data_IF_852113760325
#
_entry.id   IF_852113760325
#
_cell.length_a   1.000
_cell.length_b   1.000
_cell.length_c   1.000
_cell.angle_alpha   90.00
_cell.angle_beta   90.00
_cell.angle_gamma   90.00
#
_symmetry.space_group_name_H-M   'P 1'
#
loop_
_entity.id
_entity.type
_entity.pdbx_description
1 polymer ?
#
# COMPACT_ATOMS: atom_id res chain seq x y z
N UNK A 1 13.87 -7.54 -12.10
CA UNK A 1 12.99 -7.80 -11.85
C UNK A 1 12.85 -6.59 -10.75
N UNK A 2 11.57 -5.71 -11.08
CA UNK A 2 11.02 -5.03 -9.96
C UNK A 2 9.99 -5.34 -8.69
N UNK A 3 10.16 -4.97 -7.21
CA UNK A 3 9.33 -4.95 -6.09
C UNK A 3 8.07 -4.56 -6.65
N UNK A 4 7.42 -3.98 -7.67
CA UNK A 4 6.02 -4.10 -8.01
C UNK A 4 5.95 -3.82 -9.85
N UNK A 5 5.75 -4.21 -10.66
CA UNK A 5 6.13 -3.78 -12.36
C UNK A 5 5.28 -2.45 -12.69
N UNK A 6 4.19 -1.80 -11.95
CA UNK A 6 4.01 -0.69 -11.99
C UNK A 6 5.21 0.62 -12.11
N UNK A 7 5.59 1.31 -12.99
CA UNK A 7 6.15 2.18 -13.35
C UNK A 7 5.77 3.85 -12.74
N UNK A 8 6.30 4.67 -12.47
CA UNK A 8 6.45 5.81 -12.49
C UNK A 8 5.99 6.35 -14.04
N UNK A 9 4.72 7.24 -13.80
CA UNK A 9 4.22 7.59 -15.02
C UNK A 9 5.17 9.52 -15.06
N UNK A 10 6.41 9.06 -16.23
CA UNK A 10 7.09 9.80 -16.71
C UNK A 10 6.06 11.31 -16.95
N UNK A 11 5.30 11.16 -17.97
CA UNK A 11 4.52 11.82 -19.11
C UNK A 11 3.67 12.66 -18.04
N UNK A 12 2.88 11.90 -17.26
CA UNK A 12 2.03 12.87 -16.07
C UNK A 12 2.89 13.39 -15.44
N UNK A 13 4.41 12.80 -14.84
CA UNK A 13 5.45 13.99 -14.07
C UNK A 13 5.93 14.90 -14.69
N UNK A 14 5.38 14.96 -16.42
CA UNK A 14 6.04 16.49 -16.79
C UNK A 14 5.21 17.30 -16.80
N UNK A 15 3.95 16.76 -17.35
CA UNK A 15 2.84 17.34 -17.35
C UNK A 15 2.82 18.04 -15.91
N UNK A 16 2.82 17.12 -14.73
CA UNK A 16 2.65 17.79 -13.36
C UNK A 16 3.90 19.05 -12.91
N UNK A 17 5.19 19.02 -13.43
CA UNK A 17 6.36 19.93 -13.51
C UNK A 17 5.98 21.17 -14.36
N UNK A 18 5.40 21.44 -15.43
CA UNK A 18 5.07 22.30 -16.16
C UNK A 18 4.15 22.91 -15.68
N UNK A 19 3.10 22.20 -15.28
CA UNK A 19 1.58 23.00 -14.95
C UNK A 19 1.94 23.33 -13.39
N UNK A 20 2.69 22.89 -12.74
CA UNK A 20 3.11 23.27 -11.29
C UNK A 20 3.91 24.64 -11.68
N UNK A 21 4.60 25.09 -12.58
CA UNK A 21 5.64 26.34 -13.08
C UNK A 21 4.91 27.11 -13.11
N UNK A 22 3.84 27.04 -14.38
CA UNK A 22 2.82 28.04 -15.00
C UNK A 22 1.85 28.64 -13.53
N UNK A 23 1.28 27.70 -12.46
CA UNK A 23 0.90 28.01 -11.63
C UNK A 23 1.75 28.94 -10.59
N UNK A 24 2.95 28.50 -10.30
CA UNK A 24 4.07 29.38 -9.71
C UNK A 24 4.00 31.32 -10.01
N UNK A 25 4.02 31.16 -11.84
CA UNK A 25 4.26 32.75 -12.14
C UNK A 25 3.03 33.06 -12.75
N UNK A 26 1.68 32.17 -12.49
CA UNK A 26 0.61 32.93 -13.26
C UNK A 26 -0.50 32.79 -12.42
N UNK A 27 -0.81 32.07 -10.81
CA UNK A 27 -1.60 32.22 -9.83
C UNK A 27 -2.12 33.82 -9.65
N UNK A 28 -0.90 34.34 -9.49
CA UNK A 28 -1.69 35.94 -9.56
C UNK A 28 -3.02 36.41 -10.63
N UNK A 29 -2.89 35.67 -11.79
CA UNK A 29 -3.98 36.25 -12.89
C UNK A 29 -5.44 35.23 -12.40
N UNK A 30 -5.64 34.59 -10.93
CA UNK A 30 -6.42 33.56 -10.91
C UNK A 30 -7.46 33.95 -9.77
N UNK A 31 -8.75 33.82 -9.76
CA UNK A 31 -9.80 34.57 -9.46
C UNK A 31 -9.88 35.75 -8.99
N UNK A 32 -10.53 36.45 -7.64
CA UNK A 32 -10.77 37.68 -7.63
C UNK A 32 -10.74 37.83 -5.99
N UNK A 33 -8.82 37.95 -5.65
CA UNK A 33 -8.15 38.24 -4.47
C UNK A 33 -7.43 39.79 -3.71
N UNK A 34 -8.19 40.63 -4.85
CA UNK A 34 -7.87 42.02 -4.46
C UNK A 34 -6.47 42.15 -4.26
N UNK A 35 -5.14 41.11 -4.78
CA UNK A 35 -4.26 41.98 -4.36
C UNK A 35 -3.63 41.64 -6.56
N UNK A 36 -2.30 42.74 -6.04
CA UNK A 36 -1.62 42.91 -7.03
C UNK A 36 -0.35 41.60 -7.10
N UNK A 37 0.23 41.60 -8.44
CA UNK A 37 1.31 40.28 -8.65
C UNK A 37 2.31 40.25 -7.65
N UNK A 38 2.97 41.28 -6.68
CA UNK A 38 4.03 41.36 -5.87
C UNK A 38 3.18 40.65 -4.31
N UNK A 39 2.18 41.55 -3.86
CA UNK A 39 1.31 41.07 -2.39
C UNK A 39 0.58 39.80 -2.74
N UNK A 40 0.33 39.30 -3.93
CA UNK A 40 -0.14 37.89 -3.90
C UNK A 40 0.88 36.83 -3.67
N UNK A 41 1.87 36.95 -4.17
CA UNK A 41 2.96 36.54 -3.45
C UNK A 41 4.08 36.42 -2.30
N UNK A 42 4.09 38.14 -1.78
CA UNK A 42 4.63 38.18 -0.41
C UNK A 42 3.49 37.97 0.51
N UNK A 43 2.08 38.09 0.28
CA UNK A 43 1.70 38.36 1.25
C UNK A 43 0.69 36.60 2.17
N UNK A 44 1.96 35.55 1.49
CA UNK A 44 1.42 34.23 1.58
C UNK A 44 0.17 33.44 1.55
N UNK A 45 -0.55 34.14 0.69
CA UNK A 45 -1.90 33.55 0.47
C UNK A 45 -1.29 32.68 -0.57
N UNK A 46 -0.64 32.18 -1.84
CA UNK A 46 -0.23 31.35 -2.56
C UNK A 46 -0.12 30.14 -1.92
N UNK A 47 0.92 30.45 -0.77
CA UNK A 47 1.50 29.53 0.18
C UNK A 47 0.75 28.53 0.79
N UNK A 48 -0.24 29.77 1.38
CA UNK A 48 -1.25 28.88 2.57
C UNK A 48 -2.27 28.18 1.87
N UNK A 49 -2.31 28.90 0.28
CA UNK A 49 -3.71 27.92 -0.03
C UNK A 49 -3.02 26.40 -0.82
N UNK A 50 -1.64 26.67 -1.16
CA UNK A 50 -1.12 25.35 -1.79
C UNK A 50 -0.96 24.37 -0.77
N UNK A 51 -0.94 24.32 0.68
CA UNK A 51 -0.76 24.33 1.79
C UNK A 51 -2.19 23.18 2.21
N UNK A 52 -3.49 24.32 2.60
CA UNK A 52 -4.47 24.01 2.39
C UNK A 52 -5.13 22.94 1.39
N UNK A 53 -4.38 23.09 -0.06
CA UNK A 53 -5.20 22.21 -1.10
C UNK A 53 -4.40 20.80 -0.74
N UNK A 54 -3.36 20.71 -0.47
CA UNK A 54 -2.29 19.60 -0.33
C UNK A 54 -3.17 19.41 1.09
N UNK A 55 -3.26 19.73 2.26
CA UNK A 55 -3.90 19.31 3.35
C UNK A 55 -5.26 18.68 3.23
N UNK A 56 -5.77 19.11 2.35
CA UNK A 56 -7.67 18.23 1.77
C UNK A 56 -7.26 17.22 1.13
N UNK A 57 -5.81 16.97 -0.11
CA UNK A 57 -5.47 15.72 -0.60
C UNK A 57 -5.12 14.68 0.28
N UNK A 58 -4.54 15.20 1.71
CA UNK A 58 -4.12 14.18 2.50
C UNK A 58 -5.05 13.76 3.56
N UNK A 59 -5.87 14.71 3.79
CA UNK A 59 -6.85 14.32 4.84
C UNK A 59 -8.35 13.55 4.11
N UNK A 60 -8.33 12.99 2.83
CA UNK A 60 -9.44 12.88 2.69
C UNK A 60 -9.12 10.98 3.19
N UNK A 61 -9.43 10.65 4.21
CA UNK A 61 -9.74 8.90 4.10
C UNK A 61 -10.94 8.64 3.71
N UNK A 62 -12.09 9.47 4.32
CA UNK A 62 -13.54 9.27 3.31
C UNK A 62 -13.09 8.36 2.44
N UNK A 63 -12.37 9.06 1.37
CA UNK A 63 -12.97 8.22 0.01
C UNK A 63 -11.92 6.99 -0.15
N UNK A 64 -10.99 6.78 0.62
CA UNK A 64 -10.43 5.61 0.97
C UNK A 64 -11.07 4.61 1.39
N UNK A 65 -11.84 5.27 2.95
CA UNK A 65 -13.13 4.51 3.35
C UNK A 65 -13.98 4.06 2.21
N UNK A 66 -14.42 4.71 1.88
CA UNK A 66 -15.36 4.68 0.88
C UNK A 66 -14.84 3.33 -0.25
N UNK A 67 -13.76 3.83 -0.67
CA UNK A 67 -13.03 2.54 -2.10
C UNK A 67 -13.07 1.53 -1.57
N UNK A 68 -13.00 1.25 -0.16
CA UNK A 68 -12.34 -0.16 0.69
C UNK A 68 -13.77 -0.52 1.01
N UNK A 69 -14.67 0.07 1.50
CA UNK A 69 -16.12 -0.29 1.78
C UNK A 69 -16.58 -1.16 0.03
N UNK A 70 -16.45 -0.28 -0.96
CA UNK A 70 -17.15 -0.41 -2.06
C UNK A 70 -16.60 -2.08 -2.44
N UNK A 71 -14.88 -2.04 -2.52
CA UNK A 71 -14.44 -3.83 -2.49
C UNK A 71 -14.77 -4.59 -1.49
N UNK A 72 -15.13 -4.83 -0.48
CA UNK A 72 -15.35 -5.84 0.91
C UNK A 72 -16.91 -5.87 0.33
N UNK A 73 -17.62 -5.29 -0.41
CA UNK A 73 -18.99 -5.02 -0.43
C UNK A 73 -19.51 -6.09 -2.15
N UNK A 74 -18.48 -5.70 -2.44
CA UNK A 74 -18.34 -6.28 -3.88
C UNK A 74 -17.95 -8.12 -3.16
N UNK A 75 -16.70 -8.37 -3.04
CA UNK A 75 -16.78 -9.56 -2.24
C UNK A 75 -17.50 -9.89 -1.41
N UNK A 76 -18.50 -9.50 -0.34
CA UNK A 76 -19.71 -10.03 0.22
C UNK A 76 -20.38 -10.59 -0.58
N UNK A 77 -21.31 -9.66 -1.47
CA UNK A 77 -22.31 -9.68 -2.40
C UNK A 77 -21.98 -11.06 -3.20
N UNK A 78 -20.87 -10.73 -3.63
CA UNK A 78 -20.30 -12.18 -4.67
C UNK A 78 -20.01 -13.43 -3.87
N UNK A 79 -19.76 -13.49 -2.47
CA UNK A 79 -19.85 -14.58 -1.62
C UNK A 79 -18.42 -14.90 -1.65
N UNK A 80 -17.19 -14.11 -1.61
CA UNK A 80 -15.67 -14.49 -1.39
C UNK A 80 -15.94 -14.27 -0.30
N UNK A 81 -16.55 -13.09 0.75
CA UNK A 81 -16.03 -13.30 2.29
C UNK A 81 -17.53 -13.80 3.20
N UNK A 82 -17.25 -13.52 4.29
CA UNK A 82 -19.09 -13.69 4.69
C UNK A 82 -19.44 -12.38 5.43
N UNK A 83 -18.79 -12.02 6.01
CA UNK A 83 -18.99 -10.21 6.37
C UNK A 83 -18.44 -9.32 6.21
N UNK A 84 -18.37 -7.89 6.52
CA UNK A 84 -16.94 -7.11 6.86
C UNK A 84 -17.62 -5.70 7.71
N UNK A 85 -17.08 -5.61 8.71
CA UNK A 85 -17.34 -4.70 9.39
C UNK A 85 -16.27 -3.40 9.26
N UNK A 86 -16.46 -1.87 9.31
CA UNK A 86 -15.63 -1.08 9.69
C UNK A 86 -15.68 -0.78 11.23
N UNK A 87 -14.41 -0.71 11.40
CA UNK A 87 -13.78 -0.88 13.23
C UNK A 87 -14.28 0.89 13.65
N UNK A 88 -14.56 1.71 13.02
CA UNK A 88 -14.57 3.03 13.41
C UNK A 88 -13.55 3.93 13.71
N UNK A 89 -13.26 5.01 14.00
CA UNK A 89 -11.83 5.76 14.42
C UNK A 89 -11.08 5.44 15.65
N UNK A 90 -12.32 4.88 16.50
CA UNK A 90 -11.18 4.53 17.80
C UNK A 90 -10.33 3.43 18.08
N UNK A 91 -10.47 2.76 17.01
CA UNK A 91 -9.62 1.78 17.11
C UNK A 91 -8.18 1.63 16.08
N UNK A 92 -7.67 0.05 16.51
CA UNK A 92 -6.02 0.57 16.23
C UNK A 92 -5.86 -0.22 14.46
N UNK A 93 -7.32 -0.43 13.81
CA UNK A 93 -7.64 -1.16 12.99
C UNK A 93 -8.54 -0.32 11.83
N UNK A 94 -9.01 -0.62 10.99
CA UNK A 94 -9.64 0.07 9.58
C UNK A 94 -11.19 -0.79 9.98
N UNK A 95 -10.53 -2.07 9.13
CA UNK A 95 -11.65 -3.37 8.93
C UNK A 95 -11.48 -4.50 9.80
N UNK A 96 -12.83 -5.25 10.13
CA UNK A 96 -12.91 -6.26 10.55
C UNK A 96 -13.63 -7.73 9.53
N UNK A 97 -12.49 -8.30 8.88
CA UNK A 97 -13.95 -9.35 7.90
C UNK A 97 -14.20 -10.41 8.20
N UNK A 98 -15.09 -11.09 8.69
CA UNK A 98 -15.77 -12.73 8.37
C UNK A 98 -15.63 -13.09 7.34
N UNK A 99 -14.33 -14.14 7.48
CA UNK A 99 -14.51 -15.51 6.26
C UNK A 99 -15.38 -16.48 6.49
N UNK A 100 -15.16 -16.78 5.09
CA UNK A 100 -16.29 -18.52 4.98
C UNK A 100 -15.94 -19.29 6.02
N UNK A 101 -14.32 -19.47 5.75
CA UNK A 101 -14.08 -20.73 7.08
C UNK A 101 -14.51 -20.29 8.54
N UNK A 102 -14.76 -19.35 9.24
CA UNK A 102 -15.18 -18.59 10.26
C UNK A 102 -13.84 -17.90 10.87
N UNK A 103 -12.67 -17.70 9.72
CA UNK A 103 -11.25 -17.01 10.53
C UNK A 103 -11.97 -15.01 10.51
N UNK A 104 -11.24 -14.47 10.97
CA UNK A 104 -11.55 -13.58 11.14
C UNK A 104 -10.17 -12.95 10.54
N UNK A 105 -10.25 -11.98 9.61
CA UNK A 105 -8.85 -10.91 9.34
C UNK A 105 -9.36 -9.45 9.30
N UNK A 106 -8.15 -9.25 9.95
CA UNK A 106 -7.92 -7.53 10.16
C UNK A 106 -7.34 -6.66 9.10
N UNK A 107 -8.04 -5.93 9.16
CA UNK A 107 -6.81 -4.84 7.84
C UNK A 107 -6.92 -3.45 8.09
N UNK A 108 -5.93 -2.89 8.19
CA UNK A 108 -4.88 -1.76 8.58
C UNK A 108 -4.66 -0.81 7.38
N UNK A 109 -5.41 -0.07 6.70
CA UNK A 109 -5.03 0.92 5.56
C UNK A 109 -3.53 1.99 6.03
N UNK A 110 -3.20 1.65 4.97
CA UNK A 110 -1.77 2.90 4.86
C UNK A 110 -1.85 3.66 3.47
N UNK A 111 -0.78 4.60 3.46
CA UNK A 111 -1.14 5.59 2.33
C UNK A 111 0.21 4.30 1.40
N UNK A 112 1.21 5.52 0.61
CA UNK A 112 1.55 5.49 -0.59
C UNK A 112 2.95 4.72 0.24
N UNK A 113 3.16 4.05 1.62
CA UNK A 113 4.41 3.21 1.98
C UNK A 113 5.51 4.02 2.38
N UNK A 114 5.23 5.63 2.28
CA UNK A 114 6.79 6.28 2.07
C UNK A 114 6.39 6.97 3.65
N UNK A 115 5.52 7.22 4.15
CA UNK A 115 5.55 8.33 5.74
C UNK A 115 5.69 7.02 6.79
N UNK A 116 5.68 7.92 7.52
CA UNK A 116 6.10 7.10 9.66
C UNK A 116 5.12 6.64 9.48
N UNK A 117 3.94 7.07 9.32
CA UNK A 117 2.47 5.90 9.77
C UNK A 117 2.63 4.59 9.02
N UNK A 118 3.46 4.21 8.23
CA UNK A 118 3.86 2.97 7.92
C UNK A 118 4.40 2.27 8.90
N UNK A 119 5.10 3.05 10.01
CA UNK A 119 5.33 2.07 11.01
C UNK A 119 4.66 2.02 12.54
N UNK A 120 3.41 2.39 12.29
CA UNK A 120 1.75 2.62 13.35
C UNK A 120 1.47 1.17 12.87
N UNK A 121 1.20 0.25 13.33
CA UNK A 121 0.10 -0.96 13.49
C UNK A 121 0.43 -1.44 14.30
N UNK A 122 -0.99 -2.44 14.96
CA UNK A 122 -1.41 -3.33 15.91
C UNK A 122 -1.98 -4.62 15.20
N UNK A 123 -1.34 -5.58 15.62
CA UNK A 123 -2.15 -6.69 15.46
C UNK A 123 -3.33 -7.12 16.18
N UNK A 124 -4.36 -7.07 16.31
CA UNK A 124 -5.24 -7.38 17.30
C UNK A 124 -5.64 -8.92 17.65
N UNK A 125 -5.86 -9.17 19.32
CA UNK A 125 -5.30 -10.18 19.79
C UNK A 125 -6.18 -11.30 19.29
N UNK A 126 -7.65 -11.07 18.66
CA UNK A 126 -8.76 -12.01 17.85
C UNK A 126 -8.75 -12.45 16.79
N UNK A 127 -7.48 -11.40 15.81
CA UNK A 127 -6.77 -11.82 14.29
C UNK A 127 -6.12 -13.21 13.84
N UNK A 128 -7.39 -13.73 13.32
CA UNK A 128 -6.82 -14.84 12.91
C UNK A 128 -5.87 -14.80 11.56
N UNK A 129 -6.29 -13.57 11.10
CA UNK A 129 -5.08 -12.81 9.76
C UNK A 129 -5.12 -11.66 10.04
N UNK A 130 -3.66 -10.79 9.40
CA UNK A 130 -3.89 -9.26 9.86
C UNK A 130 -2.88 -8.97 8.39
N UNK A 131 -3.87 -7.72 8.02
CA UNK A 131 -2.99 -7.28 6.79
C UNK A 131 -3.18 -5.89 6.80
N UNK A 132 -1.69 -5.36 6.27
CA UNK A 132 -1.65 -4.07 5.66
C UNK A 132 -2.01 -3.93 4.37
N UNK A 133 -2.90 -2.81 3.97
CA UNK A 133 -3.68 -2.41 2.55
C UNK A 133 -3.40 -1.30 2.04
N UNK A 134 -2.42 -0.78 1.48
CA UNK A 134 -1.85 0.51 0.73
C UNK A 134 -2.79 0.77 -0.29
N UNK A 135 -3.61 2.27 0.26
CA UNK A 135 -4.16 2.98 -0.36
C UNK A 135 -3.46 4.36 -1.06
N UNK A 136 -2.86 4.71 -2.07
CA UNK A 136 -2.15 5.29 -2.30
C UNK A 136 -2.80 6.32 -3.63
N UNK A 137 -3.19 7.82 -3.11
CA UNK A 137 -4.24 7.99 -4.15
C UNK A 137 -3.18 9.22 -4.68
N UNK A 138 -2.33 9.05 -4.88
CA UNK A 138 -0.84 10.12 -5.05
C UNK A 138 -0.79 9.76 -6.37
N UNK A 139 -1.52 10.20 -7.57
CA UNK A 139 -0.70 10.11 -8.90
C UNK A 139 0.94 10.22 -8.78
N UNK A 140 1.73 10.95 -8.10
CA UNK A 140 2.90 11.57 -8.63
C UNK A 140 3.76 10.28 -7.85
N UNK A 141 3.18 9.46 -6.92
CA UNK A 141 3.91 8.67 -6.35
C UNK A 141 5.24 7.43 -6.78
N UNK A 142 5.74 7.32 -6.84
CA UNK A 142 6.57 6.35 -6.99
C UNK A 142 6.17 5.00 -6.72
N UNK A 143 5.79 4.09 -7.53
CA UNK A 143 5.18 2.74 -6.67
C UNK A 143 6.18 1.65 -6.45
N UNK A 144 7.30 1.80 -7.23
CA UNK A 144 8.82 0.90 -6.88
C UNK A 144 9.58 1.41 -6.00
N UNK A 145 9.87 2.47 -5.63
CA UNK A 145 10.35 3.32 -4.60
C UNK A 145 9.81 3.04 -3.10
N UNK A 146 8.36 3.32 -3.41
CA UNK A 146 7.74 3.09 -2.13
C UNK A 146 6.77 1.86 -1.29
N UNK A 147 6.88 1.03 -2.45
CA UNK A 147 6.97 -1.06 -2.57
C UNK A 147 7.96 -1.00 -1.19
N UNK A 148 9.07 -0.79 -1.74
CA UNK A 148 10.55 -1.19 -1.34
C UNK A 148 10.76 -0.68 -0.42
N UNK A 149 10.38 0.88 0.01
CA UNK A 149 10.48 1.49 0.94
C UNK A 149 9.88 0.93 2.32
N UNK A 150 8.03 0.61 1.79
CA UNK A 150 7.66 -0.12 2.78
C UNK A 150 7.00 -1.30 3.65
N UNK A 151 7.70 -2.08 2.82
CA UNK A 151 8.44 -3.52 2.75
C UNK A 151 9.39 -3.71 3.38
N UNK A 152 10.97 -2.94 3.14
CA UNK A 152 11.92 -3.39 3.36
C UNK A 152 12.51 -2.52 4.90
N UNK A 153 12.29 -1.31 4.60
CA UNK A 153 12.67 -0.46 5.23
C UNK A 153 11.64 -0.13 6.43
N UNK A 154 10.46 -0.07 6.56
CA UNK A 154 9.21 -0.09 7.60
C UNK A 154 8.69 -1.09 8.10
N UNK A 155 7.76 -2.13 7.33
CA UNK A 155 7.17 -3.11 8.03
C UNK A 155 8.38 -4.77 8.34
N UNK A 156 9.33 -5.05 7.98
CA UNK A 156 9.85 -5.81 8.30
C UNK A 156 10.57 -5.29 9.33
N UNK A 157 10.94 -4.05 9.56
CA UNK A 157 11.71 -3.40 10.94
C UNK A 157 11.32 -4.03 12.13
N UNK A 158 9.83 -3.08 12.21
CA UNK A 158 8.83 -3.45 12.69
C UNK A 158 7.87 -4.50 13.41
N UNK A 159 8.10 -5.71 12.14
CA UNK A 159 7.98 -7.19 12.44
C UNK A 159 8.51 -7.84 13.52
N UNK A 160 10.11 -7.83 13.07
CA UNK A 160 11.07 -7.91 14.13
C UNK A 160 11.03 -7.20 16.02
N UNK A 161 11.29 -5.67 15.48
CA UNK A 161 11.22 -4.77 16.98
C UNK A 161 10.04 -5.05 17.46
N UNK A 162 8.76 -4.75 17.73
CA UNK A 162 8.10 -5.31 17.71
C UNK A 162 7.06 -6.07 17.98
N UNK A 163 7.95 -7.48 17.60
CA UNK A 163 7.73 -8.70 17.67
C UNK A 163 5.84 -8.79 17.16
N UNK A 164 5.44 -8.09 16.16
CA UNK A 164 4.22 -8.01 15.32
C UNK A 164 3.74 -8.65 14.06
N UNK A 165 3.08 -9.92 13.92
CA UNK A 165 2.94 -10.42 12.89
C UNK A 165 2.23 -9.71 11.69
N UNK A 166 2.40 -9.86 10.43
CA UNK A 166 2.04 -9.04 9.43
C UNK A 166 1.66 -10.23 8.53
N UNK A 167 1.00 -11.17 7.93
CA UNK A 167 0.34 -12.29 7.03
C UNK A 167 0.40 -11.48 5.49
N UNK A 168 0.35 -10.65 5.50
CA UNK A 168 0.60 -10.07 4.03
C UNK A 168 0.19 -8.49 4.03
N UNK A 169 0.48 -7.94 2.45
CA UNK A 169 0.35 -6.90 1.91
C UNK A 169 -0.39 -6.60 0.78
N UNK A 170 -1.47 -5.73 0.65
CA UNK A 170 -2.25 -5.21 -0.48
C UNK A 170 -1.46 -3.79 -1.09
N UNK A 171 -1.23 -3.97 -2.03
CA UNK A 171 -1.14 -2.76 -3.39
C UNK A 171 -1.84 -1.95 -4.07
N UNK A 172 -2.39 -1.65 -3.59
CA UNK A 172 -3.89 -1.45 -5.10
C UNK A 172 -5.08 -0.37 -3.91
N UNK A 173 -5.38 0.38 -5.48
CA UNK A 173 -6.17 1.60 -5.23
C UNK A 173 -6.71 1.59 -6.51
N UNK A 174 -7.82 2.58 -6.41
CA UNK A 174 -9.06 3.39 -7.91
C UNK A 174 -7.68 3.89 -9.35
N UNK A 175 -6.67 4.19 -8.71
CA UNK A 175 -5.97 4.67 -9.23
C UNK A 175 -5.10 3.85 -10.36
N UNK A 176 -5.16 2.29 -9.73
CA UNK A 176 -4.43 1.27 -10.72
C UNK A 176 -5.20 0.94 -11.83
N UNK A 177 -4.86 0.94 -13.24
CA UNK A 177 -5.23 0.51 -14.91
C UNK A 177 -5.64 1.98 -15.00
N UNK A 178 -5.71 2.96 -14.25
CA UNK A 178 -6.20 4.27 -14.69
C UNK A 178 -4.61 4.98 -16.21
N UNK A 179 -5.18 5.99 -16.45
CA UNK A 179 -3.68 6.74 -17.14
C UNK A 179 -2.97 7.31 -16.19
N UNK A 180 -2.93 7.53 -14.77
CA UNK A 180 -2.36 8.06 -13.78
C UNK A 180 -1.74 6.89 -13.27
N UNK A 181 -1.87 5.58 -13.08
CA UNK A 181 -0.89 4.46 -12.87
C UNK A 181 -1.15 3.40 -14.03
N UNK A 182 -0.65 3.29 -14.97
CA UNK A 182 -0.99 2.22 -16.20
C UNK A 182 -0.81 0.86 -15.34
N UNK A 183 -1.54 -0.17 -15.43
CA UNK A 183 -0.70 -1.47 -14.91
C UNK A 183 -0.77 -2.34 -15.78
N UNK A 184 0.76 -3.37 -15.52
CA UNK A 184 0.99 -4.25 -16.36
C UNK A 184 -0.03 -5.25 -16.92
N UNK A 185 -0.80 -5.03 -16.31
CA UNK A 185 -1.88 -6.62 -15.63
C UNK A 185 -2.77 -6.39 -16.69
N UNK A 186 -3.18 -5.15 -16.78
CA UNK A 186 -4.35 -4.92 -17.95
C UNK A 186 -3.76 -4.73 -19.38
N UNK A 187 -2.05 -4.12 -19.39
CA UNK A 187 -1.27 -4.61 -21.05
C UNK A 187 -1.15 -5.82 -21.24
N UNK A 188 -1.05 -6.44 -21.11
CA UNK A 188 -0.92 -7.90 -20.78
C UNK A 188 -2.76 -8.47 -21.54
N UNK A 189 -3.17 -8.04 -20.32
CA UNK A 189 -4.87 -8.79 -20.76
C UNK A 189 -5.63 -7.75 -20.27
N UNK A 190 -6.42 -6.58 -21.11
CA UNK A 190 -7.25 -5.72 -21.08
C UNK A 190 -8.50 -6.44 -20.27
N UNK A 191 -8.90 -7.68 -20.14
CA UNK A 191 -10.60 -7.86 -19.85
C UNK A 191 -10.25 -8.56 -17.93
N UNK A 192 -8.76 -8.67 -18.13
CA UNK A 192 -8.64 -8.41 -16.79
C UNK A 192 -9.50 -7.08 -15.96
N UNK A 193 -10.37 -6.79 -15.87
CA UNK A 193 -11.00 -5.86 -15.14
C UNK A 193 -12.11 -6.09 -14.29
N UNK A 194 -12.55 -6.04 -13.23
CA UNK A 194 -13.52 -5.88 -12.35
C UNK A 194 -14.01 -4.86 -12.14
N UNK A 195 -15.37 -4.19 -12.55
CA UNK A 195 -16.17 -3.10 -12.00
C UNK A 195 -16.76 -2.98 -10.39
N UNK A 196 -16.68 -2.51 -9.75
CA UNK A 196 -17.07 -2.03 -8.62
C UNK A 196 -17.70 -0.90 -8.11
N UNK A 197 -18.23 -0.01 -8.34
CA UNK A 197 -19.60 0.69 -8.04
C UNK A 197 -18.67 1.68 -9.62
N UNK A 198 -17.99 3.14 -9.24
CA UNK A 198 -17.46 3.91 -10.78
C UNK A 198 -16.37 3.23 -11.07
N UNK A 199 -15.61 2.65 -10.18
CA UNK A 199 -14.00 1.84 -10.64
C UNK A 199 -13.82 0.83 -11.70
N UNK A 200 -12.62 0.94 -12.19
CA UNK A 200 -12.52 -0.19 -12.76
C UNK A 200 -11.04 -1.15 -12.85
N UNK A 201 -10.82 -1.89 -11.91
CA UNK A 201 -10.01 -2.43 -11.14
C UNK A 201 -8.86 -3.72 -11.74
N UNK A 202 -7.80 -3.56 -11.31
CA UNK A 202 -7.19 -4.36 -12.15
C UNK A 202 -7.32 -5.45 -11.15
N UNK A 203 -6.63 -6.95 -10.90
CA UNK A 203 -6.09 -7.51 -9.81
C UNK A 203 -5.22 -6.97 -8.96
N UNK A 204 -5.52 -6.97 -7.87
CA UNK A 204 -4.01 -6.47 -6.85
C UNK A 204 -3.10 -7.03 -6.58
N UNK A 205 -2.08 -6.01 -6.49
CA UNK A 205 -0.90 -6.42 -5.88
C UNK A 205 -0.80 -7.11 -4.54
N UNK A 206 -0.26 -8.28 -4.44
CA UNK A 206 -0.03 -9.03 -3.15
C UNK A 206 1.02 -9.32 -3.18
N UNK A 207 1.16 -9.33 -1.42
CA UNK A 207 2.66 -9.72 -1.52
C UNK A 207 2.27 -10.30 0.07
N UNK A 208 2.48 -11.78 -0.05
CA UNK A 208 2.51 -12.55 0.96
C UNK A 208 3.70 -12.55 2.19
N UNK A 209 3.83 -12.37 3.26
CA UNK A 209 4.45 -12.56 4.17
C UNK A 209 4.87 -13.60 5.21
N UNK A 210 6.11 -13.74 5.83
CA UNK A 210 6.52 -14.99 6.72
C UNK A 210 4.96 -15.13 7.59
N UNK A 211 4.46 -16.66 8.02
CA UNK A 211 3.90 -17.16 8.95
C UNK A 211 4.12 -16.82 10.41
N UNK A 212 5.58 -16.46 10.67
CA UNK A 212 5.52 -16.52 11.98
C UNK A 212 6.86 -15.10 11.91
N UNK A 213 6.92 -14.62 13.02
CA UNK A 213 7.92 -13.58 13.57
C UNK A 213 9.36 -14.32 13.14
N UNK A 214 10.18 -13.70 12.47
CA UNK A 214 11.57 -14.16 12.23
C UNK A 214 12.13 -14.15 13.85
N UNK A 215 13.14 -14.90 14.23
CA UNK A 215 13.87 -14.89 15.41
C UNK A 215 15.31 -16.03 15.05
N UNK A 216 16.51 -14.71 15.14
CA UNK A 216 17.94 -15.14 14.87
C UNK A 216 17.99 -16.48 15.62
N UNK A 217 17.23 -17.05 16.69
CA UNK A 217 17.84 -18.29 17.77
C UNK A 217 17.17 -19.74 17.13
N UNK A 218 15.64 -19.33 17.00
CA UNK A 218 15.10 -20.37 16.78
C UNK A 218 14.40 -20.29 15.62
N UNK A 219 14.34 -19.35 14.72
CA UNK A 219 13.45 -19.20 13.66
C UNK A 219 13.81 -18.38 12.79
N UNK A 220 15.18 -18.26 11.99
CA UNK A 220 16.01 -17.03 11.63
C UNK A 220 15.25 -16.80 9.91
N UNK A 221 14.61 -18.08 9.36
CA UNK A 221 14.08 -17.92 8.29
C UNK A 221 12.59 -18.64 8.03
N UNK A 222 11.57 -17.58 8.71
CA UNK A 222 9.83 -18.04 8.53
C UNK A 222 9.89 -18.82 7.19
N UNK A 223 8.82 -19.55 7.45
CA UNK A 223 8.04 -19.72 5.61
C UNK A 223 7.80 -18.62 5.56
N UNK A 224 7.19 -17.91 4.07
CA UNK A 224 6.16 -17.51 3.32
C UNK A 224 5.25 -17.90 3.67
N UNK A 225 4.18 -17.37 4.09
CA UNK A 225 2.50 -17.89 3.77
C UNK A 225 2.10 -17.65 2.22
N UNK A 226 1.78 -18.88 1.78
CA UNK A 226 0.94 -19.05 0.84
C UNK A 226 -0.48 -18.50 0.42
N UNK A 227 -1.17 -18.21 -0.49
CA UNK A 227 -2.04 -17.83 -0.69
C UNK A 227 -3.52 -18.22 0.18
N UNK A 228 -3.28 -19.85 0.31
CA UNK A 228 -4.41 -20.19 0.76
C UNK A 228 -3.97 -20.58 2.55
N UNK A 229 -2.74 -19.68 2.98
CA UNK A 229 -2.89 -19.70 4.21
C UNK A 229 -3.35 -18.49 5.02
N UNK A 230 -3.92 -17.55 3.62
CA UNK A 230 -4.30 -15.78 3.98
C UNK A 230 -5.89 -16.40 3.11
N UNK A 231 -6.84 -16.61 3.42
CA UNK A 231 -8.10 -16.48 3.13
C UNK A 231 -8.64 -14.83 2.78
N UNK A 232 -7.95 -13.76 3.34
CA UNK A 232 -8.85 -12.57 2.75
C UNK A 232 -7.85 -12.09 1.49
N UNK A 233 -6.56 -12.50 1.58
CA UNK A 233 -5.90 -12.16 0.32
C UNK A 233 -6.44 -13.20 -0.73
N UNK A 234 -6.27 -15.00 -0.57
CA UNK A 234 -7.53 -15.53 -1.17
C UNK A 234 -8.78 -14.70 -2.16
N UNK A 235 -9.43 -14.07 -1.30
CA UNK A 235 -10.62 -14.05 -1.62
C UNK A 235 -10.70 -12.76 -2.51
N UNK A 236 -9.23 -12.17 -2.42
CA UNK A 236 -9.21 -10.66 -3.33
C UNK A 236 -8.62 -11.31 -4.19
N UNK A 237 -7.41 -12.24 -4.48
CA UNK A 237 -6.96 -12.73 -5.51
C UNK A 237 -8.04 -13.59 -6.36
N UNK A 238 -9.54 -14.20 -5.66
CA UNK A 238 -9.94 -14.81 -7.00
C UNK A 238 -10.94 -13.81 -7.41
N UNK A 239 -11.81 -13.20 -6.21
CA UNK A 239 -12.28 -11.92 -7.04
C UNK A 239 -12.30 -11.27 -7.59
N UNK A 240 -11.07 -10.77 -8.09
CA UNK A 240 -10.41 -9.93 -8.92
C UNK A 240 -9.79 -10.31 -10.17
N UNK A 241 -9.88 -11.66 -10.31
CA UNK A 241 -8.75 -12.12 -11.64
C UNK A 241 -7.34 -12.24 -11.49
N UNK A 242 -6.76 -12.45 -10.02
CA UNK A 242 -5.52 -13.03 -10.03
C UNK A 242 -5.06 -13.96 -10.76
N UNK A 243 -3.43 -13.84 -11.11
CA UNK A 243 -2.61 -14.84 -11.61
C UNK A 243 -1.42 -15.54 -10.13
N UNK A 244 -1.21 -16.51 -10.52
CA UNK A 244 -0.52 -17.32 -9.37
C UNK A 244 0.94 -16.65 -9.56
N UNK A 245 1.60 -16.29 -11.09
CA UNK A 245 2.83 -15.98 -11.23
C UNK A 245 2.74 -14.05 -11.13
N UNK A 246 2.12 -13.63 -10.74
CA UNK A 246 1.58 -11.81 -10.27
C UNK A 246 2.05 -12.23 -8.89
N UNK A 247 1.78 -13.08 -7.41
CA UNK A 247 2.00 -13.31 -6.51
C UNK A 247 3.56 -12.99 -5.88
N UNK A 248 3.30 -12.03 -4.79
CA UNK A 248 4.66 -11.65 -4.44
C UNK A 248 5.49 -12.93 -2.98
N UNK A 249 6.06 -13.27 -2.75
CA UNK A 249 6.63 -13.79 -1.72
C UNK A 249 7.74 -12.66 -1.06
N UNK A 250 7.24 -12.40 -0.01
CA UNK A 250 8.60 -11.49 0.94
C UNK A 250 9.22 -12.26 2.00
N UNK A 251 10.29 -12.61 1.83
CA UNK A 251 11.05 -13.42 2.85
C UNK A 251 11.47 -12.37 3.71
N UNK A 252 11.88 -12.38 5.25
CA UNK A 252 12.44 -11.77 5.88
C UNK A 252 13.43 -12.95 6.46
N UNK A 253 14.91 -12.99 6.65
CA UNK A 253 15.46 -13.56 7.36
C UNK A 253 16.34 -13.08 8.76
N UNK A 254 16.59 -13.28 9.25
CA UNK A 254 17.24 -12.82 10.17
C UNK A 254 19.01 -13.50 10.87
N UNK A 255 19.90 -12.83 11.34
CA UNK A 255 21.00 -13.04 12.03
C UNK A 255 21.42 -12.38 12.83
N UNK A 256 22.51 -12.83 13.76
CA UNK A 256 23.17 -12.15 14.17
C UNK A 256 25.01 -12.00 13.85
N UNK A 257 24.72 -10.37 13.28
CA UNK A 257 26.32 -10.52 13.07
C UNK A 257 27.06 -9.16 13.65
N UNK A 258 27.98 -10.19 15.20
CA UNK A 258 28.47 -9.50 16.00
C UNK A 258 27.58 -9.07 17.19
N UNK A 259 27.03 -8.01 17.63
CA UNK A 259 26.06 -7.37 18.30
C UNK A 259 25.14 -6.99 18.39
N UNK A 260 24.67 -7.00 17.08
CA UNK A 260 23.43 -6.59 16.35
C UNK A 260 22.83 -7.66 15.47
N UNK A 261 21.72 -7.54 15.78
CA UNK A 261 20.63 -8.42 15.12
C UNK A 261 20.60 -8.06 13.34
N UNK A 262 20.60 -8.63 12.41
CA UNK A 262 20.56 -7.93 10.89
C UNK A 262 19.61 -8.94 10.39
N UNK A 263 19.22 -8.15 9.40
CA UNK A 263 17.41 -8.30 8.58
C UNK A 263 17.98 -8.90 7.06
N UNK A 264 17.78 -9.63 6.16
CA UNK A 264 17.90 -9.57 4.79
C UNK A 264 16.43 -9.50 4.15
N UNK A 265 15.99 -8.89 3.65
CA UNK A 265 14.65 -8.93 2.64
C UNK A 265 14.81 -9.04 1.38
N UNK A 266 13.77 -10.26 1.42
CA UNK A 266 13.71 -10.99 -0.39
C UNK A 266 12.19 -10.52 -0.70
N UNK A 267 12.66 -9.74 -1.96
CA UNK A 267 10.66 -10.35 -2.85
C UNK A 267 11.32 -10.98 -3.83
N UNK A 268 10.34 -12.52 -3.76
CA UNK A 268 10.26 -13.28 -5.28
C UNK A 268 8.99 -13.00 -5.74
N UNK A 269 8.54 -13.45 -7.34
CA UNK A 269 8.08 -13.54 -7.89
C UNK A 269 7.80 -14.60 -8.89
N UNK A 270 7.03 -15.12 -8.99
CA UNK A 270 7.29 -16.41 -10.36
C UNK A 270 8.34 -16.95 -9.60
N UNK A 271 8.87 -17.47 -8.58
CA UNK A 271 9.96 -18.18 -8.24
C UNK A 271 11.44 -17.12 -8.47
N UNK A 272 11.19 -16.16 -9.35
CA UNK A 272 12.53 -15.23 -9.73
C UNK A 272 12.61 -14.06 -8.63
N UNK A 273 13.69 -13.73 -8.26
CA UNK A 273 14.28 -12.65 -7.15
C UNK A 273 14.01 -11.34 -7.88
N UNK A 274 12.96 -10.42 -7.62
CA UNK A 274 13.08 -9.43 -7.61
C UNK A 274 13.60 -7.97 -6.70
N UNK A 275 13.88 -8.75 -5.76
CA UNK A 275 14.85 -7.82 -5.29
C UNK A 275 15.38 -8.66 -4.12
N UNK A 276 16.53 -7.88 -3.79
CA UNK A 276 16.98 -8.37 -2.33
C UNK A 276 17.72 -7.47 -1.51
N UNK A 277 18.00 -7.42 -0.15
CA UNK A 277 18.89 -6.91 0.36
C UNK A 277 20.40 -7.03 0.79
N UNK A 278 21.34 -6.46 0.86
CA UNK A 278 22.28 -7.34 1.93
C UNK A 278 21.72 -6.99 3.32
N UNK A 279 22.64 -8.02 4.42
CA UNK A 279 21.81 -8.01 5.70
C UNK A 279 22.26 -6.82 6.51
N UNK A 280 21.15 -6.03 6.66
CA UNK A 280 21.02 -4.59 7.26
C UNK A 280 20.47 -4.48 8.75
N UNK A 281 20.73 -3.80 9.95
CA UNK A 281 20.89 -3.63 10.71
C UNK A 281 19.12 -3.35 11.64
N UNK A 282 18.38 -3.97 12.27
CA UNK A 282 17.10 -3.85 12.56
C UNK A 282 16.97 -2.06 13.02
N UNK A 283 17.89 -2.26 14.01
CA UNK A 283 17.53 -0.17 14.96
C UNK A 283 18.83 0.62 13.64
N UNK A 284 18.14 1.58 13.72
CA UNK A 284 18.95 2.89 13.09
C UNK A 284 19.78 3.37 14.23
N UNK A 285 21.40 3.23 14.23
CA UNK A 285 21.77 3.65 14.97
C UNK A 285 22.08 5.53 14.86
#
# INVERSE_FOLDING_TARGET
MSEIPCEKNAELRDKIVKFAEVLKTEAHKLGNHGFDEDDFYQSGLFRGTIERIRGQFAASMKEKRNFVALVLSHMQDSGYIADWESAGEANRHDYSVKLNNGRTAIIELKGCLDGNNTNIFERPPHADEFIIWSICSNPGADPRHNVWSGIHTRLSAEIIERNQQIDGLVVWDWNCGTTARICPKLQQNADRVTEVGPYRLPPPCIYLFPGTVPSPRNNPNPRVNTLQDVGILYAMHTSFGGNEDELNSVEISVAHRGADTVRTTTITRDGVICKTTDPTPIRRS
#
